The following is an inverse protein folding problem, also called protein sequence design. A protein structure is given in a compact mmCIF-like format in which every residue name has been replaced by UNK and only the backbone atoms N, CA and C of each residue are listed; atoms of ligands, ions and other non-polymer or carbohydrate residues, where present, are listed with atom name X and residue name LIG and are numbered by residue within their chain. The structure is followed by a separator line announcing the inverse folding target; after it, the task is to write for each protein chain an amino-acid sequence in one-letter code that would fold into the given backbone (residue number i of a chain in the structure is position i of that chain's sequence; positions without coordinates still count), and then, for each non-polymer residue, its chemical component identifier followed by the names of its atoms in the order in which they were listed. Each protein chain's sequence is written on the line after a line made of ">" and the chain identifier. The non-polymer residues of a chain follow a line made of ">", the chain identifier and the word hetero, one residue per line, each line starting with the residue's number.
data_IF_687171130123
#
_entry.id   IF_687171130123
#
_cell.length_a   1.000
_cell.length_b   1.000
_cell.length_c   1.000
_cell.angle_alpha   90.00
_cell.angle_beta   90.00
_cell.angle_gamma   90.00
#
_symmetry.space_group_name_H-M   'P 1'
#
loop_
_entity.id
_entity.type
_entity.pdbx_description
1 polymer ?
#
# COMPACT_ATOMS: atom_id res chain seq x y z
N UNK A 1 -2.60 -16.36 -2.69
CA UNK A 1 -4.54 -15.76 -3.16
C UNK A 1 -4.94 -14.33 -1.55
N UNK A 2 -3.96 -14.46 -0.29
CA UNK A 2 -4.43 -13.35 0.36
C UNK A 2 -4.56 -11.96 -0.60
N UNK A 3 -2.82 -11.43 -0.82
CA UNK A 3 -2.80 -10.00 -1.45
C UNK A 3 -3.56 -9.59 -2.46
N UNK A 4 -3.91 -10.92 -3.65
CA UNK A 4 -5.11 -10.48 -4.80
C UNK A 4 -6.31 -9.96 -3.99
N UNK A 5 -6.98 -10.49 -3.21
CA UNK A 5 -8.05 -10.71 -2.24
C UNK A 5 -8.25 -9.01 -1.48
N UNK A 6 -6.80 -8.68 -0.98
CA UNK A 6 -6.80 -7.51 -0.43
C UNK A 6 -6.39 -6.49 -1.39
N UNK A 7 -6.04 -6.58 -2.50
CA UNK A 7 -6.01 -5.42 -4.00
C UNK A 7 -7.58 -5.43 -4.50
N UNK A 8 -7.36 -6.13 -4.68
CA UNK A 8 -9.36 -6.28 -5.11
C UNK A 8 -10.48 -5.68 -4.20
N UNK A 9 -10.49 -6.15 -2.73
CA UNK A 9 -10.96 -4.94 -1.98
C UNK A 9 -10.55 -3.41 -2.22
N UNK A 10 -9.21 -3.29 -1.87
CA UNK A 10 -8.39 -2.29 -2.04
C UNK A 10 -8.95 -0.87 -3.07
N UNK A 11 -9.08 -1.83 -4.28
CA UNK A 11 -9.69 -1.01 -5.70
C UNK A 11 -11.01 -0.90 -5.77
N UNK A 12 -11.97 -0.76 -5.10
CA UNK A 12 -13.19 -0.67 -4.68
C UNK A 12 -13.21 1.02 -4.13
N UNK A 13 -13.41 2.22 -4.87
CA UNK A 13 -13.84 3.06 -4.87
C UNK A 13 -12.44 3.50 -4.91
N UNK A 14 -11.10 3.23 -5.41
CA UNK A 14 -10.04 3.58 -6.41
C UNK A 14 -9.80 2.90 -7.59
N UNK A 15 -10.83 2.74 -8.52
CA UNK A 15 -10.66 2.30 -9.60
C UNK A 15 -9.59 2.74 -10.54
N UNK A 16 -8.61 1.97 -11.19
CA UNK A 16 -7.81 2.54 -11.75
C UNK A 16 -6.85 3.32 -11.80
N UNK A 17 -6.94 3.16 -10.50
CA UNK A 17 -5.51 3.73 -9.22
C UNK A 17 -4.33 2.97 -9.57
N UNK A 18 -4.83 1.44 -9.44
CA UNK A 18 -4.09 1.02 -9.24
C UNK A 18 -3.43 -0.20 -10.36
N UNK A 19 -2.01 0.05 -11.17
CA UNK A 19 -1.92 -0.71 -12.59
C UNK A 19 -1.30 -1.91 -12.66
N UNK A 20 -0.73 -2.60 -11.54
CA UNK A 20 -0.21 -3.25 -10.66
C UNK A 20 0.21 -4.00 -9.76
N UNK A 21 0.70 -4.91 -9.10
CA UNK A 21 0.55 -5.10 -8.14
C UNK A 21 2.20 -6.51 -8.20
N UNK A 22 2.72 -6.41 -6.93
CA UNK A 22 3.84 -7.41 -6.73
C UNK A 22 3.79 -8.10 -5.44
N UNK A 23 4.33 -9.19 -5.25
CA UNK A 23 4.89 -10.04 -3.79
C UNK A 23 5.97 -10.01 -3.50
N UNK A 24 6.83 -9.30 -2.60
CA UNK A 24 8.22 -9.20 -2.21
C UNK A 24 8.07 -10.00 -0.95
N UNK A 25 9.05 -10.06 -0.42
CA UNK A 25 9.23 -11.66 1.38
C UNK A 25 8.80 -10.40 1.80
N UNK A 26 8.23 -9.02 2.22
CA UNK A 26 8.15 -8.49 3.35
C UNK A 26 6.59 -7.82 2.91
N UNK A 27 5.84 -7.95 1.78
CA UNK A 27 4.38 -7.90 1.44
C UNK A 27 4.05 -7.62 0.02
N UNK A 28 3.13 -7.05 -0.24
CA UNK A 28 2.55 -6.27 -1.45
C UNK A 28 2.94 -5.00 -1.84
N UNK A 29 3.17 -5.09 -2.81
CA UNK A 29 3.73 -3.59 -3.88
C UNK A 29 2.60 -3.31 -4.51
N UNK A 30 1.95 -2.25 -4.17
CA UNK A 30 1.69 -1.80 -5.02
C UNK A 30 2.25 -0.77 -6.34
N UNK A 31 1.41 -0.56 -7.95
CA UNK A 31 2.32 0.02 -8.50
C UNK A 31 0.71 1.16 -8.88
N UNK A 32 1.24 2.43 -8.30
CA UNK A 32 -0.29 3.46 -9.04
C UNK A 32 -0.10 4.03 -10.61
N UNK A 33 -1.23 4.37 -10.69
CA UNK A 33 -1.78 5.03 -12.13
C UNK A 33 -0.61 6.37 -12.48
N UNK A 34 0.02 6.93 -11.54
CA UNK A 34 0.71 8.35 -11.61
C UNK A 34 2.19 8.44 -11.96
N UNK A 35 2.57 7.04 -12.67
CA UNK A 35 3.58 6.65 -13.49
C UNK A 35 4.60 6.66 -12.97
N UNK A 36 5.00 6.59 -11.62
CA UNK A 36 6.10 6.52 -10.61
C UNK A 36 6.06 6.23 -9.35
N UNK A 37 4.58 6.05 -8.63
CA UNK A 37 4.86 5.97 -7.61
C UNK A 37 4.44 4.40 -6.60
N UNK A 38 5.22 3.18 -6.30
CA UNK A 38 5.13 2.48 -5.31
C UNK A 38 4.89 2.08 -3.82
N UNK A 39 4.00 1.42 -3.49
CA UNK A 39 3.28 1.47 -1.99
C UNK A 39 3.59 -0.22 -1.44
N UNK A 40 4.78 0.00 -1.09
CA UNK A 40 4.79 -1.41 0.24
C UNK A 40 4.01 -1.53 1.06
N UNK A 41 3.09 -2.44 1.00
CA UNK A 41 1.99 -2.84 2.06
C UNK A 41 2.72 -3.87 2.75
N UNK A 42 2.95 -3.90 4.16
CA UNK A 42 4.08 -4.93 4.97
C UNK A 42 2.97 -6.24 5.39
N UNK A 43 2.96 -7.35 5.08
CA UNK A 43 2.45 -8.11 5.34
C UNK A 43 1.58 -8.94 6.57
N UNK A 44 1.96 -7.98 7.73
CA UNK A 44 1.57 -7.74 9.32
C UNK A 44 0.37 -6.75 9.15
N UNK A 45 0.78 -5.78 8.42
CA UNK A 45 -0.68 -4.94 8.42
C UNK A 45 -1.17 -5.30 7.63
N UNK A 46 -1.47 -6.11 6.33
CA UNK A 46 -2.90 -6.96 5.91
C UNK A 46 -2.93 -8.33 6.71
N UNK A 47 -2.76 -8.53 7.79
CA UNK A 47 -3.17 -9.41 8.42
C UNK A 47 -3.80 -9.11 9.89
N UNK A 48 -2.94 -7.93 10.36
CA UNK A 48 -3.80 -7.38 11.29
C UNK A 48 -4.68 -6.55 11.59
N UNK A 49 -4.31 -5.55 10.52
CA UNK A 49 -5.02 -4.32 10.55
C UNK A 49 -5.65 -3.88 9.16
N UNK A 50 -5.98 -4.89 8.36
CA UNK A 50 -6.70 -5.36 7.03
C UNK A 50 -7.47 -4.12 6.93
N UNK A 51 -8.70 -3.60 7.19
CA UNK A 51 -9.67 -2.51 6.91
C UNK A 51 -9.53 -1.16 7.16
N UNK A 52 -8.34 -0.93 8.27
CA UNK A 52 -7.69 0.32 8.58
C UNK A 52 -6.70 0.85 7.62
N UNK A 53 -6.05 -0.45 7.00
CA UNK A 53 -4.88 -0.17 5.70
C UNK A 53 -5.52 0.16 4.67
N UNK A 54 -6.86 -0.58 4.46
CA UNK A 54 -7.38 -0.02 3.30
C UNK A 54 -8.21 1.08 3.09
N UNK A 55 -8.49 1.39 4.38
CA UNK A 55 -9.41 3.15 4.48
C UNK A 55 -7.97 4.05 4.00
N UNK A 56 -7.14 3.63 4.76
CA UNK A 56 -5.70 4.72 4.97
C UNK A 56 -5.43 4.80 3.47
N UNK A 57 -4.99 3.47 2.87
CA UNK A 57 -4.94 3.49 1.29
C UNK A 57 -5.50 4.09 0.67
N UNK A 58 -7.12 3.98 0.13
CA UNK A 58 -7.66 4.76 -0.36
C UNK A 58 -7.94 6.17 -0.29
N UNK A 59 -7.38 6.79 0.87
CA UNK A 59 -7.38 8.10 1.21
C UNK A 59 -6.04 8.42 1.27
N UNK A 60 -4.99 8.24 1.25
CA UNK A 60 -3.56 8.58 0.52
C UNK A 60 -3.86 8.42 -0.95
N UNK A 61 -4.15 7.65 -1.55
CA UNK A 61 -4.37 7.00 -2.97
C UNK A 61 -5.47 8.45 -3.76
N UNK A 62 -6.61 8.53 -3.32
CA UNK A 62 -6.96 9.40 -3.24
C UNK A 62 -7.23 11.37 -3.37
N UNK A 63 -5.83 11.51 -2.38
CA UNK A 63 -5.23 12.53 -2.20
C UNK A 63 -3.97 12.82 -3.41
N UNK A 64 -3.28 11.97 -4.06
CA UNK A 64 -2.35 11.84 -4.73
C UNK A 64 -0.79 12.58 -3.74
N UNK A 65 -0.99 12.79 -2.23
CA UNK A 65 0.57 13.40 -2.05
C UNK A 65 0.84 12.11 -1.19
N UNK A 66 2.06 11.91 -1.89
CA UNK A 66 2.78 10.48 -1.25
C UNK A 66 4.51 11.32 -0.56
N UNK A 67 4.97 12.35 -0.49
CA UNK A 67 6.12 13.03 -0.81
C UNK A 67 7.11 12.16 -1.01
N UNK A 68 6.78 11.15 -1.58
CA UNK A 68 8.24 10.00 -2.15
C UNK A 68 7.23 9.25 -2.78
N UNK A 69 8.38 8.84 -4.44
CA UNK A 69 7.64 7.67 -5.24
C UNK A 69 7.91 6.58 -4.74
N UNK A 70 8.58 6.30 -3.69
CA UNK A 70 8.65 5.03 -3.00
C UNK A 70 8.00 4.98 -1.45
N UNK A 71 7.26 4.34 -1.19
CA UNK A 71 6.48 4.05 0.24
C UNK A 71 6.17 3.21 0.95
N UNK A 72 6.15 2.95 2.07
CA UNK A 72 5.69 1.45 2.95
C UNK A 72 4.34 2.01 3.79
N UNK A 73 3.46 1.21 3.91
CA UNK A 73 2.45 1.22 4.96
C UNK A 73 2.82 0.43 5.56
N UNK A 74 3.46 0.08 6.84
CA UNK A 74 3.90 -0.47 8.62
C UNK A 74 3.12 -0.45 9.33
N UNK A 75 3.37 -1.13 10.36
CA UNK A 75 2.60 -1.17 11.85
C UNK A 75 3.54 -0.67 12.42
N UNK A 76 3.44 0.52 13.28
CA UNK A 76 4.56 1.13 14.31
C UNK A 76 3.67 0.99 15.68
N UNK A 77 4.15 1.01 16.45
CA UNK A 77 3.53 0.59 17.71
C UNK A 77 2.12 0.70 18.01
N UNK A 78 1.30 0.13 17.34
CA UNK A 78 0.17 -0.60 17.08
C UNK A 78 -0.47 0.24 16.10
N UNK A 79 0.31 0.95 15.65
CA UNK A 79 -0.77 2.17 14.23
C UNK A 79 0.00 2.18 12.87
N UNK A 80 -0.77 2.22 12.01
CA UNK A 80 -0.75 2.50 10.87
C UNK A 80 0.48 3.89 10.62
N UNK A 81 1.38 3.37 9.98
CA UNK A 81 2.12 4.35 9.56
C UNK A 81 2.54 4.75 7.81
N UNK A 82 2.53 5.52 7.23
CA UNK A 82 2.97 6.01 6.15
C UNK A 82 4.28 5.74 5.86
N UNK A 83 6.07 5.69 5.48
CA UNK A 83 7.05 6.21 5.14
C UNK A 83 7.60 5.90 4.14
N UNK A 84 8.98 6.63 4.12
CA UNK A 84 9.22 6.70 2.75
C UNK A 84 10.12 4.22 2.95
N UNK A 85 9.92 3.99 1.86
CA UNK A 85 10.58 2.69 1.57
C UNK A 85 12.22 2.84 1.59
N UNK A 86 12.83 2.63 2.56
CA UNK A 86 14.34 2.60 2.35
C UNK A 86 14.28 1.37 1.95
N UNK A 87 15.03 0.90 0.47
CA UNK A 87 15.87 0.07 0.09
C UNK A 87 17.16 0.28 1.16
N UNK A 88 17.43 -1.10 1.77
CA UNK A 88 18.72 -1.17 2.50
C UNK A 88 19.72 -0.89 1.32
N UNK A 89 20.82 -0.06 1.18
CA UNK A 89 21.48 0.24 0.35
C UNK A 89 22.67 -0.94 0.63
#
# INVERSE_FOLDING_TARGET
>A
MRYGKFVGELNKGIEGRIVAYDYQNEGCVLHLNDGCTKVTVAESVIDGQKDEALSALRSRIRAQDWGSRDMALVLKGGHLVFERHRELA
#
